data_IF_621758534059
#
_entry.id   IF_621758534059
#
_cell.length_a   1.000
_cell.length_b   1.000
_cell.length_c   1.000
_cell.angle_alpha   90.00
_cell.angle_beta   90.00
_cell.angle_gamma   90.00
#
_symmetry.space_group_name_H-M   'P 1'
#
loop_
_entity.id
_entity.type
_entity.pdbx_description
1 polymer ?
#
# COMPACT_ATOMS: atom_id res chain seq x y z
N UNK A 1 16.75 8.56 15.25
CA UNK A 1 15.88 9.24 13.66
C UNK A 1 14.86 9.29 13.62
N UNK A 2 13.58 8.56 14.56
CA UNK A 2 12.29 8.90 14.23
C UNK A 2 11.79 10.17 14.42
N UNK A 3 12.41 10.32 15.75
CA UNK A 3 12.07 11.42 16.61
C UNK A 3 12.48 13.10 15.52
N UNK A 4 13.34 12.96 14.67
CA UNK A 4 13.81 14.17 13.82
C UNK A 4 12.74 13.82 12.72
N UNK A 5 12.73 12.92 12.02
CA UNK A 5 11.43 12.70 11.09
C UNK A 5 9.96 12.94 11.90
N UNK A 6 9.56 13.06 12.60
CA UNK A 6 8.28 13.17 13.74
C UNK A 6 7.81 14.39 13.49
N UNK A 7 9.67 15.22 13.69
CA UNK A 7 9.63 17.17 13.88
C UNK A 7 9.46 17.43 12.42
N UNK A 8 10.07 17.17 11.51
CA UNK A 8 10.23 17.34 10.12
C UNK A 8 8.41 16.88 9.41
N UNK A 9 7.60 16.00 9.85
CA UNK A 9 6.60 15.88 9.58
C UNK A 9 5.50 16.64 9.86
N UNK A 10 5.32 17.48 11.09
CA UNK A 10 4.62 18.34 11.70
C UNK A 10 4.53 19.17 10.90
N UNK A 11 4.89 19.91 9.89
CA UNK A 11 4.88 21.36 8.97
C UNK A 11 3.99 20.10 7.84
N UNK A 12 4.04 19.33 7.70
CA UNK A 12 3.69 18.88 6.04
C UNK A 12 1.87 18.50 6.22
N UNK A 13 1.48 19.47 4.99
CA UNK A 13 -0.24 18.91 5.00
C UNK A 13 -0.31 17.71 4.66
N UNK A 14 -0.31 17.16 5.64
CA UNK A 14 -0.67 15.22 5.33
C UNK A 14 -0.75 14.42 6.79
N UNK A 15 -1.47 13.34 6.60
CA UNK A 15 -1.28 12.47 8.04
C UNK A 15 -0.40 11.76 7.74
N UNK A 16 0.43 11.83 8.54
CA UNK A 16 1.89 10.66 8.74
C UNK A 16 1.85 9.77 9.54
N UNK A 17 2.57 8.56 9.36
CA UNK A 17 3.05 7.55 10.86
C UNK A 17 4.60 7.31 10.08
N UNK A 18 5.13 6.96 11.01
CA UNK A 18 6.69 6.19 10.32
C UNK A 18 6.92 4.65 11.27
N UNK A 19 7.08 3.67 9.80
CA UNK A 19 7.45 2.04 10.35
C UNK A 19 8.88 2.02 11.21
N UNK A 20 9.35 1.99 12.25
CA UNK A 20 10.67 1.33 12.66
C UNK A 20 11.22 0.40 11.72
N UNK A 21 12.67 0.14 11.52
CA UNK A 21 13.39 -1.01 10.93
C UNK A 21 12.76 -2.34 12.04
N UNK A 22 12.62 -3.27 11.44
CA UNK A 22 11.46 -4.20 12.18
C UNK A 22 13.40 -5.24 12.33
N UNK A 23 14.03 -5.43 11.28
CA UNK A 23 15.38 -6.62 11.05
C UNK A 23 15.99 -6.51 12.50
N UNK A 24 16.68 -7.23 13.54
CA UNK A 24 17.02 -7.01 14.77
C UNK A 24 17.07 -8.72 15.10
N UNK A 25 18.21 -8.87 16.13
CA UNK A 25 18.80 -10.22 16.68
C UNK A 25 18.01 -10.23 18.06
N UNK A 26 17.69 -9.10 18.38
CA UNK A 26 17.11 -9.27 19.47
C UNK A 26 15.80 -8.44 20.01
N UNK A 27 14.91 -8.23 20.96
CA UNK A 27 13.58 -7.77 21.15
C UNK A 27 13.69 -5.90 21.37
N UNK A 28 15.42 -5.82 22.10
CA UNK A 28 15.24 -4.45 22.77
C UNK A 28 14.98 -2.96 21.81
N UNK A 29 16.28 -3.54 20.81
CA UNK A 29 16.40 -2.17 19.54
C UNK A 29 14.82 -1.97 18.80
N UNK A 30 13.82 -3.36 18.69
CA UNK A 30 12.60 -2.70 17.82
C UNK A 30 11.79 -2.09 19.08
N UNK A 31 11.55 -2.44 20.65
CA UNK A 31 11.10 -1.95 21.41
C UNK A 31 11.55 -0.15 21.71
N UNK A 32 12.54 0.16 21.79
CA UNK A 32 13.27 1.51 21.49
C UNK A 32 12.55 1.90 19.86
N UNK A 33 12.29 1.26 19.09
CA UNK A 33 12.17 2.26 17.96
C UNK A 33 11.22 2.72 18.28
N UNK A 34 9.56 1.45 18.98
CA UNK A 34 8.11 1.89 18.90
C UNK A 34 7.82 2.94 20.20
N UNK A 35 8.98 2.81 21.26
CA UNK A 35 8.98 3.92 22.29
C UNK A 35 9.51 5.26 21.99
N UNK A 36 10.36 5.42 20.86
CA UNK A 36 10.82 6.63 20.06
C UNK A 36 9.66 7.02 19.04
N UNK A 37 8.37 6.80 19.18
CA UNK A 37 7.34 6.84 17.97
C UNK A 37 6.86 6.22 16.73
N UNK A 38 7.54 5.00 16.70
CA UNK A 38 7.48 4.35 15.34
C UNK A 38 5.95 3.89 15.83
N UNK A 39 5.39 3.89 14.95
CA UNK A 39 3.80 3.25 14.95
C UNK A 39 3.20 2.01 13.88
N UNK A 40 4.78 1.33 13.50
CA UNK A 40 4.88 -0.38 13.40
C UNK A 40 5.93 -0.15 12.94
N UNK A 41 6.13 -1.76 12.57
CA UNK A 41 7.75 -2.00 12.01
C UNK A 41 7.68 -2.57 10.20
N UNK A 42 9.20 -2.46 9.77
CA UNK A 42 9.29 -3.04 9.03
C UNK A 42 10.27 -4.06 9.01
N UNK A 43 9.96 -5.34 8.14
CA UNK A 43 11.01 -6.07 7.77
C UNK A 43 11.83 -5.94 6.53
N UNK A 44 12.90 -6.57 6.36
CA UNK A 44 13.44 -6.22 4.67
C UNK A 44 14.49 -7.31 4.63
N UNK A 45 14.20 -7.76 2.89
CA UNK A 45 15.32 -8.83 3.06
C UNK A 45 16.97 -8.57 2.87
N UNK A 46 16.85 -7.02 2.65
CA UNK A 46 18.66 -6.61 2.79
C UNK A 46 18.97 -6.03 3.77
N UNK A 47 18.16 -6.54 4.93
CA UNK A 47 18.71 -6.59 6.52
C UNK A 47 18.39 -7.74 7.27
N UNK A 48 17.94 -8.78 6.75
CA UNK A 48 18.25 -10.39 6.57
C UNK A 48 16.71 -10.54 7.05
N UNK A 49 15.75 -11.30 6.40
CA UNK A 49 14.16 -11.10 6.79
C UNK A 49 13.98 -13.06 7.37
N UNK A 50 15.22 -12.95 7.97
CA UNK A 50 15.33 -15.04 8.88
C UNK A 50 13.92 -14.80 9.84
N UNK A 51 13.28 -16.23 9.60
CA UNK A 51 12.63 -16.83 10.62
C UNK A 51 12.94 -16.07 12.08
N UNK A 52 14.25 -15.94 12.48
CA UNK A 52 14.11 -15.30 13.96
C UNK A 52 13.92 -13.81 14.11
N UNK A 53 14.75 -13.16 13.20
CA UNK A 53 14.25 -11.37 13.07
C UNK A 53 12.79 -11.57 12.79
N UNK A 54 11.52 -12.31 12.21
CA UNK A 54 10.33 -12.19 11.97
C UNK A 54 9.92 -12.50 12.93
N UNK A 55 10.13 -13.46 14.06
CA UNK A 55 9.74 -13.63 15.24
C UNK A 55 10.22 -12.83 16.77
N UNK A 56 11.26 -11.89 16.64
CA UNK A 56 11.46 -11.10 17.47
C UNK A 56 10.65 -9.95 16.79
N UNK A 57 10.36 -9.40 15.69
CA UNK A 57 9.92 -8.28 15.20
C UNK A 57 8.10 -8.46 15.78
N UNK A 58 7.64 -9.92 15.44
CA UNK A 58 6.00 -10.06 15.38
C UNK A 58 6.14 -10.34 16.84
N UNK A 59 6.91 -10.20 18.02
CA UNK A 59 6.93 -10.77 19.68
C UNK A 59 6.61 -9.27 19.61
N UNK A 60 7.47 -8.42 19.56
CA UNK A 60 6.95 -6.89 19.94
C UNK A 60 5.94 -6.15 19.37
N UNK A 61 6.02 -6.67 18.22
CA UNK A 61 4.41 -6.01 17.59
C UNK A 61 3.58 -6.35 18.38
N UNK A 62 3.32 -7.83 19.35
CA UNK A 62 2.38 -8.51 19.71
C UNK A 62 2.09 -7.61 21.33
N UNK A 63 3.18 -6.64 21.89
CA UNK A 63 3.71 -6.13 23.29
C UNK A 63 3.11 -5.02 22.88
N UNK A 64 3.20 -4.25 21.68
CA UNK A 64 2.72 -3.11 21.31
C UNK A 64 1.37 -2.59 20.89
N UNK A 65 0.33 -3.26 20.21
CA UNK A 65 -0.03 -3.39 19.82
C UNK A 65 -0.47 -2.94 18.00
N UNK A 66 1.02 -2.65 18.03
CA UNK A 66 1.43 -2.41 16.84
C UNK A 66 1.86 -3.02 15.49
N UNK A 67 1.65 -2.77 13.57
CA UNK A 67 1.49 -3.40 12.73
C UNK A 67 2.51 -3.94 12.80
N UNK A 68 3.02 -5.20 11.99
CA UNK A 68 4.31 -5.70 10.68
C UNK A 68 4.01 -5.50 9.40
N UNK A 69 5.13 -4.49 8.60
CA UNK A 69 5.00 -4.88 7.45
C UNK A 69 6.40 -5.12 7.42
N UNK A 70 5.83 -6.45 6.08
CA UNK A 70 7.46 -7.43 5.39
C UNK A 70 7.33 -7.24 3.89
N UNK A 71 8.47 -6.85 3.12
CA UNK A 71 9.07 -7.79 2.03
C UNK A 71 9.64 -8.49 2.02
N UNK A 72 9.44 -9.99 2.19
CA UNK A 72 9.94 -11.54 2.31
C UNK A 72 11.37 -11.72 1.86
N UNK A 73 11.68 -12.79 1.94
CA UNK A 73 13.22 -13.04 1.31
C UNK A 73 12.83 -13.59 -0.44
N UNK A 74 13.30 -12.64 -1.35
CA UNK A 74 13.06 -12.33 -2.47
C UNK A 74 14.67 -13.83 -2.99
N UNK A 75 15.22 -13.93 -2.25
CA UNK A 75 16.62 -14.83 -2.80
C UNK A 75 16.27 -16.55 -2.14
N UNK A 76 15.45 -16.38 -1.26
CA UNK A 76 15.46 -18.04 -0.43
C UNK A 76 16.36 -17.72 0.45
N UNK A 77 17.37 -17.28 1.03
CA UNK A 77 18.41 -17.09 1.87
C UNK A 77 18.34 -17.67 2.84
N UNK A 78 17.27 -17.46 3.54
CA UNK A 78 16.53 -17.76 5.01
C UNK A 78 15.90 -18.84 5.00
N UNK A 79 15.35 -19.44 3.61
CA UNK A 79 14.33 -20.36 3.69
C UNK A 79 13.31 -19.82 2.69
N UNK A 80 12.67 -21.09 2.51
CA UNK A 80 11.78 -20.93 1.05
C UNK A 80 10.14 -19.99 1.99
N UNK A 81 9.47 -20.13 0.86
CA UNK A 81 8.13 -19.29 1.46
C UNK A 81 7.40 -20.07 3.01
N UNK A 82 7.54 -21.37 2.96
CA UNK A 82 6.83 -21.69 4.30
C UNK A 82 7.70 -21.75 5.26
N UNK A 83 8.94 -21.61 5.08
CA UNK A 83 10.08 -21.26 6.62
C UNK A 83 9.77 -19.70 6.60
N UNK A 84 9.13 -18.76 6.07
CA UNK A 84 9.10 -17.23 6.54
C UNK A 84 7.34 -17.61 7.15
N UNK A 85 6.48 -18.63 6.30
CA UNK A 85 4.93 -18.66 7.14
C UNK A 85 4.99 -19.07 8.32
N UNK A 86 6.02 -20.33 8.23
CA UNK A 86 6.19 -20.95 9.90
C UNK A 86 6.23 -19.87 11.02
N UNK A 87 7.52 -19.08 10.96
CA UNK A 87 7.82 -18.20 11.06
C UNK A 87 6.66 -16.89 11.66
N UNK A 88 6.12 -16.63 10.97
CA UNK A 88 4.67 -15.59 11.54
C UNK A 88 3.49 -16.61 11.91
N UNK A 89 3.42 -17.74 11.99
CA UNK A 89 2.66 -18.67 12.27
C UNK A 89 1.45 -17.83 11.99
N UNK A 90 0.10 -17.97 13.04
CA UNK A 90 -0.94 -17.55 13.20
C UNK A 90 -1.19 -16.02 13.46
N UNK A 91 -0.01 -15.22 13.61
CA UNK A 91 0.19 -13.74 13.96
C UNK A 91 0.08 -13.12 12.99
N UNK A 92 -0.65 -12.06 12.85
CA UNK A 92 -1.23 -10.80 11.77
C UNK A 92 -0.10 -9.86 11.25
N UNK A 93 0.26 -10.20 9.70
CA UNK A 93 1.21 -8.93 9.13
C UNK A 93 0.47 -8.73 7.84
N UNK A 94 1.34 -8.19 7.62
CA UNK A 94 1.03 -6.96 6.85
C UNK A 94 2.38 -7.57 5.14
N UNK A 95 1.60 -8.35 4.54
CA UNK A 95 2.95 -8.03 2.95
C UNK A 95 2.84 -7.46 1.93
N UNK A 96 4.21 -6.72 1.68
CA UNK A 96 3.67 -6.05 0.51
C UNK A 96 4.24 -6.57 -0.46
N UNK A 97 3.97 -6.20 -1.77
CA UNK A 97 3.93 -6.74 -3.28
C UNK A 97 4.03 -8.21 -3.16
N UNK A 98 2.65 -8.67 -2.39
CA UNK A 98 2.68 -10.55 -2.21
C UNK A 98 2.39 -10.87 -3.51
N UNK A 99 2.48 -10.24 -4.79
CA UNK A 99 2.64 -11.05 -6.07
C UNK A 99 3.96 -11.46 -6.14
N UNK A 100 5.03 -11.01 -5.51
CA UNK A 100 6.52 -11.09 -5.61
C UNK A 100 6.93 -10.78 -6.80
N UNK A 101 6.73 -9.86 -7.99
CA UNK A 101 7.57 -9.29 -9.03
C UNK A 101 8.31 -7.58 -7.94
N UNK A 102 7.65 -7.29 -6.84
CA UNK A 102 8.04 -6.01 -6.22
C UNK A 102 9.05 -6.63 -5.21
N UNK A 103 9.30 -7.87 -5.02
CA UNK A 103 10.13 -8.86 -4.01
C UNK A 103 9.33 -9.39 -3.15
N UNK A 104 9.81 -10.48 -2.71
CA UNK A 104 9.68 -11.53 -1.94
C UNK A 104 9.59 -13.10 -2.35
N UNK A 105 9.45 -14.31 -1.84
CA UNK A 105 9.64 -15.46 -1.79
C UNK A 105 9.08 -15.80 -3.69
N UNK A 106 10.30 -15.70 -4.59
CA UNK A 106 10.09 -16.70 -6.08
C UNK A 106 9.81 -18.19 -5.64
N UNK A 107 9.41 -18.82 -6.35
CA UNK A 107 8.33 -18.17 -6.93
C UNK A 107 6.60 -17.69 -6.85
N UNK A 108 6.22 -17.85 -5.27
CA UNK A 108 5.59 -18.38 -4.90
C UNK A 108 5.17 -18.19 -3.16
N UNK A 109 5.28 -16.66 -3.14
CA UNK A 109 4.95 -15.66 -1.76
C UNK A 109 3.11 -15.43 -2.39
N UNK A 110 2.80 -15.46 -3.37
CA UNK A 110 1.20 -15.17 -3.75
C UNK A 110 0.30 -15.79 -3.15
N UNK A 111 0.66 -17.13 -2.37
CA UNK A 111 0.21 -18.26 -1.79
C UNK A 111 -0.55 -17.44 -0.46
N UNK A 112 0.51 -16.39 0.14
CA UNK A 112 0.14 -15.69 1.29
C UNK A 112 -1.09 -14.96 1.35
N UNK A 113 -1.71 -14.56 0.06
CA UNK A 113 -2.81 -14.09 -0.18
C UNK A 113 -4.09 -14.77 0.18
N UNK A 114 -3.58 -15.86 0.20
CA UNK A 114 -4.92 -16.79 0.56
C UNK A 114 -5.45 -17.41 2.13
N UNK A 115 -4.41 -16.58 3.17
CA UNK A 115 -4.35 -16.80 4.53
C UNK A 115 -4.93 -16.14 5.68
N UNK A 116 -5.57 -16.55 6.46
CA UNK A 116 -6.18 -15.90 7.07
C UNK A 116 -5.90 -14.73 7.67
N UNK A 117 -4.77 -14.89 8.98
CA UNK A 117 -3.77 -14.17 8.96
C UNK A 117 -2.66 -12.87 8.54
N UNK A 118 -2.82 -12.91 6.92
CA UNK A 118 -2.20 -12.01 6.14
C UNK A 118 -3.18 -10.82 5.58
N UNK A 119 -2.62 -9.73 5.92
CA UNK A 119 -3.32 -8.65 5.15
C UNK A 119 -2.53 -8.39 3.89
N UNK A 120 -2.61 -8.78 2.72
CA UNK A 120 -1.86 -8.79 1.56
C UNK A 120 -1.91 -7.48 0.77
N UNK A 121 -1.02 -7.07 0.42
CA UNK A 121 -1.10 -5.57 -0.84
C UNK A 121 -0.49 -6.05 -2.02
N UNK A 122 -0.52 -5.14 -3.02
CA UNK A 122 0.32 -4.79 -4.36
C UNK A 122 0.92 -3.43 -3.92
N UNK A 123 1.95 -3.49 -4.73
CA UNK A 123 2.65 -1.89 -5.44
C UNK A 123 1.73 -1.80 -7.04
N UNK A 124 1.85 -0.64 -7.20
CA UNK A 124 1.29 -0.19 -8.41
C UNK A 124 2.31 -0.33 -9.57
N UNK A 125 3.57 -0.81 -9.51
CA UNK A 125 4.36 -0.73 -10.60
C UNK A 125 3.54 -1.95 -11.66
N UNK A 126 3.37 -3.28 -10.37
CA UNK A 126 2.96 -4.31 -11.74
C UNK A 126 1.02 -4.21 -12.41
N UNK A 127 0.36 -2.99 -11.59
CA UNK A 127 -1.01 -2.53 -12.06
C UNK A 127 -1.13 -1.67 -12.87
N UNK A 128 -2.30 -1.95 -14.09
CA UNK A 128 -2.82 -3.48 -14.38
C UNK A 128 -1.50 -4.06 -15.30
N UNK A 129 -1.84 -5.61 -15.46
CA UNK A 129 -0.87 -6.19 -16.08
C UNK A 129 -1.42 -5.60 -17.87
N UNK A 130 0.17 -4.91 -18.01
CA UNK A 130 -0.20 -4.63 -19.58
C UNK A 130 1.03 -5.31 -20.57
N UNK A 131 0.55 -4.31 -21.86
CA UNK A 131 1.77 -5.51 -22.79
C UNK A 131 3.31 -5.24 -22.44
N UNK A 132 3.40 -4.07 -21.79
CA UNK A 132 4.45 -3.08 -21.37
C UNK A 132 5.20 -3.76 -20.10
N UNK A 133 4.11 -4.45 -18.92
CA UNK A 133 4.66 -4.74 -17.46
C UNK A 133 5.73 -5.31 -17.35
N UNK A 134 5.65 -6.23 -18.12
CA UNK A 134 7.19 -7.41 -17.66
C UNK A 134 8.25 -6.70 -17.86
N UNK A 135 8.49 -6.35 -19.01
CA UNK A 135 9.61 -5.45 -19.81
C UNK A 135 10.05 -4.15 -18.93
N UNK A 136 8.94 -3.23 -18.60
CA UNK A 136 9.18 -2.28 -18.18
C UNK A 136 9.21 -2.69 -16.20
N UNK A 137 9.18 -3.76 -15.62
CA UNK A 137 9.41 -3.96 -14.60
C UNK A 137 10.65 -5.00 -14.51
N UNK A 138 11.48 -5.55 -15.32
CA UNK A 138 12.41 -6.29 -15.57
C UNK A 138 13.50 -4.99 -15.52
N UNK A 139 13.40 -3.50 -16.26
CA UNK A 139 14.32 -2.97 -16.12
C UNK A 139 14.42 -1.63 -14.76
N UNK A 140 13.18 -2.04 -14.16
CA UNK A 140 12.78 -1.46 -12.53
C UNK A 140 13.86 -2.51 -12.07
N UNK A 141 13.85 -3.78 -11.97
CA UNK A 141 14.44 -4.41 -11.21
C UNK A 141 15.76 -4.37 -11.20
N UNK A 142 16.19 -4.25 -12.55
CA UNK A 142 18.06 -4.37 -12.83
C UNK A 142 18.29 -2.62 -12.51
N UNK A 143 17.71 -2.09 -12.46
CA UNK A 143 18.14 -0.74 -11.91
C UNK A 143 18.47 -0.35 -10.34
N UNK A 144 17.33 -0.70 -9.74
CA UNK A 144 17.13 -1.02 -8.36
C UNK A 144 17.81 -2.10 -7.42
N UNK A 145 18.59 -2.97 -8.09
CA UNK A 145 19.11 -3.74 -7.36
C UNK A 145 20.84 -3.74 -8.34
N UNK A 146 21.21 -2.36 -9.23
CA UNK A 146 22.56 -2.78 -9.56
C UNK A 146 22.91 -3.33 -10.66
N UNK A 147 21.94 -3.96 -10.85
CA UNK A 147 22.23 -5.48 -11.98
C UNK A 147 22.56 -4.92 -13.19
N UNK A 148 23.48 -5.97 -14.03
CA UNK A 148 24.27 -5.29 -14.71
C UNK A 148 23.02 -6.83 -16.45
N UNK A 149 22.86 -5.65 -17.54
CA UNK A 149 22.25 -6.94 -18.64
C UNK A 149 23.57 -7.48 -19.49
N UNK A 150 24.23 -7.34 -19.10
CA UNK A 150 25.44 -7.86 -19.72
C UNK A 150 26.12 -9.25 -19.55
N UNK A 151 25.35 -9.50 -18.12
CA UNK A 151 25.74 -10.19 -17.51
C UNK A 151 24.57 -11.41 -17.40
N UNK A 152 24.82 -12.64 -17.91
CA UNK A 152 24.17 -13.84 -17.69
C UNK A 152 23.15 -14.20 -16.80
N UNK A 153 23.81 -13.68 -15.71
CA UNK A 153 23.35 -14.20 -14.49
C UNK A 153 22.52 -13.18 -13.60
N UNK A 154 22.89 -12.09 -13.85
CA UNK A 154 22.01 -11.10 -13.71
C UNK A 154 20.82 -10.95 -14.03
N UNK A 155 20.32 -11.22 -15.29
CA UNK A 155 19.45 -11.13 -16.29
C UNK A 155 18.27 -12.32 -15.63
N UNK A 156 19.52 -13.85 -15.47
CA UNK A 156 18.69 -14.88 -15.26
C UNK A 156 17.88 -14.70 -14.26
N UNK A 157 18.89 -14.22 -12.89
CA UNK A 157 18.23 -13.69 -11.84
C UNK A 157 16.90 -12.45 -12.04
N UNK A 158 17.10 -11.66 -12.17
CA UNK A 158 15.91 -10.96 -12.50
C UNK A 158 14.42 -11.47 -13.25
N UNK A 159 14.97 -12.65 -14.27
CA UNK A 159 13.86 -13.19 -14.79
C UNK A 159 13.01 -14.25 -14.25
N UNK A 160 13.91 -14.75 -13.08
CA UNK A 160 13.48 -15.76 -12.24
C UNK A 160 12.30 -15.18 -11.28
N UNK A 161 12.13 -13.69 -11.25
CA UNK A 161 11.35 -13.20 -10.07
C UNK A 161 10.14 -12.51 -11.05
N UNK A 162 10.16 -11.64 -12.12
CA UNK A 162 9.20 -11.01 -12.78
C UNK A 162 8.70 -12.11 -14.00
N UNK A 163 7.38 -12.76 -13.40
CA UNK A 163 6.82 -13.15 -14.22
C UNK A 163 5.44 -12.68 -14.52
N UNK A 164 4.83 -12.99 -16.02
CA UNK A 164 3.63 -12.57 -16.49
C UNK A 164 2.61 -13.19 -15.65
N UNK A 165 2.62 -14.85 -15.10
CA UNK A 165 1.71 -15.67 -15.14
C UNK A 165 1.01 -15.12 -13.57
N UNK A 166 2.20 -14.33 -12.46
CA UNK A 166 1.99 -13.95 -11.43
C UNK A 166 1.27 -12.98 -11.47
N UNK A 167 2.15 -11.88 -12.17
CA UNK A 167 1.48 -10.53 -12.76
C UNK A 167 -0.03 -10.71 -12.78
N UNK A 168 -0.25 -11.64 -14.20
CA UNK A 168 -1.48 -11.83 -14.33
C UNK A 168 -3.07 -11.97 -13.15
N UNK A 169 -2.27 -13.35 -12.61
CA UNK A 169 -2.87 -13.85 -11.69
C UNK A 169 -3.45 -12.70 -10.99
N UNK A 170 -2.59 -11.63 -10.51
CA UNK A 170 -3.04 -10.66 -9.22
C UNK A 170 -4.05 -9.80 -9.76
N UNK A 171 -4.06 -9.28 -10.93
CA UNK A 171 -5.29 -8.42 -11.65
C UNK A 171 -6.63 -9.14 -11.18
N UNK A 172 -7.17 -10.42 -11.07
CA UNK A 172 -8.02 -11.40 -11.07
C UNK A 172 -8.38 -11.53 -9.26
N UNK A 173 -7.07 -11.56 -8.58
CA UNK A 173 -7.04 -11.46 -7.67
C UNK A 173 -7.63 -10.26 -6.82
N UNK A 174 -6.89 -9.41 -7.20
CA UNK A 174 -7.76 -8.04 -6.72
C UNK A 174 -9.04 -8.33 -7.32
N UNK A 175 -9.64 -8.20 -8.03
CA UNK A 175 -11.18 -8.26 -8.42
C UNK A 175 -11.86 -9.05 -7.86
N UNK A 176 -11.57 -10.54 -7.55
CA UNK A 176 -12.39 -11.13 -6.36
C UNK A 176 -12.15 -11.28 -5.08
N UNK A 177 -11.34 -9.41 -4.91
CA UNK A 177 -11.05 -9.24 -2.68
C UNK A 177 -10.02 -10.41 -2.47
N UNK A 178 -9.32 -11.02 -2.83
CA UNK A 178 -7.82 -11.62 -2.24
C UNK A 178 -6.91 -10.54 -2.10
N UNK A 179 -6.87 -9.79 -2.71
CA UNK A 179 -6.21 -8.40 -2.31
C UNK A 179 -6.20 -7.68 -2.19
N UNK A 180 -6.21 -7.35 -0.60
CA UNK A 180 -7.07 -6.52 0.19
C UNK A 180 -6.65 -5.12 0.29
N UNK A 181 -5.13 -4.58 -0.19
CA UNK A 181 -4.78 -3.23 -0.37
C UNK A 181 -3.71 -3.32 -1.72
N UNK A 182 -3.79 -1.67 -2.27
CA UNK A 182 -2.83 -1.12 -2.89
C UNK A 182 -1.86 -0.61 -2.55
N UNK A 183 -0.46 -0.31 -2.71
CA UNK A 183 0.55 0.36 -1.98
C UNK A 183 1.19 0.91 -2.99
N UNK A 184 1.95 2.22 -2.67
CA UNK A 184 2.83 2.38 -3.57
C UNK A 184 4.08 2.37 -3.91
N UNK A 185 5.18 1.32 -3.12
CA UNK A 185 6.43 1.03 -3.05
C UNK A 185 7.27 2.08 -3.23
N UNK A 186 6.78 3.43 -2.95
CA UNK A 186 7.67 4.72 -3.83
C UNK A 186 9.19 4.71 -2.83
N UNK A 187 10.06 5.23 -4.06
CA UNK A 187 11.41 4.66 -3.84
C UNK A 187 12.47 3.56 -3.89
N UNK A 188 11.60 2.38 -4.04
CA UNK A 188 11.83 1.43 -4.40
C UNK A 188 11.91 1.26 -5.97
N UNK A 189 10.64 0.52 -5.86
CA UNK A 189 10.20 0.17 -7.66
C UNK A 189 8.57 0.85 -7.91
N UNK A 190 8.16 1.45 -7.28
CA UNK A 190 6.57 2.46 -7.23
C UNK A 190 6.70 3.89 -7.00
N UNK A 191 5.54 4.47 -7.65
CA UNK A 191 5.18 5.88 -7.92
C UNK A 191 3.91 6.32 -7.11
N UNK A 192 3.82 6.66 -5.92
CA UNK A 192 3.01 7.65 -5.02
C UNK A 192 1.54 8.23 -5.85
N UNK A 193 2.24 9.11 -6.58
CA UNK A 193 1.15 9.61 -7.06
C UNK A 193 -0.05 8.72 -8.29
N UNK A 194 0.90 7.25 -8.40
CA UNK A 194 -0.02 6.74 -9.25
C UNK A 194 -0.83 5.25 -8.88
N UNK A 195 -0.86 5.70 -7.67
CA UNK A 195 -1.74 4.37 -6.68
C UNK A 195 -3.08 4.62 -6.86
N UNK A 196 -3.95 5.66 -6.91
CA UNK A 196 -5.33 5.62 -7.39
C UNK A 196 -5.60 5.25 -8.60
N UNK A 197 -5.01 6.03 -9.33
CA UNK A 197 -5.48 6.10 -11.15
C UNK A 197 -5.01 4.66 -11.54
N UNK A 198 -3.82 3.84 -11.07
CA UNK A 198 -3.65 2.67 -11.66
C UNK A 198 -4.61 1.74 -10.56
N UNK A 199 -5.10 1.82 -9.66
CA UNK A 199 -6.47 1.13 -8.93
C UNK A 199 -7.51 0.74 -9.87
N UNK A 200 -7.74 1.97 -10.49
CA UNK A 200 -9.23 2.10 -10.88
C UNK A 200 -8.78 1.49 -12.72
N UNK A 201 -7.74 1.56 -12.86
CA UNK A 201 -7.05 0.88 -14.61
C UNK A 201 -7.52 -0.38 -14.79
N UNK A 202 -7.17 -0.82 -13.33
CA UNK A 202 -7.45 -2.47 -12.92
C UNK A 202 -8.55 -2.75 -12.64
N UNK A 203 -9.28 -2.45 -12.29
CA UNK A 203 -11.12 -2.06 -12.04
C UNK A 203 -11.60 -2.31 -13.46
N UNK A 204 -10.97 -1.34 -14.18
CA UNK A 204 -11.61 -1.02 -15.77
C UNK A 204 -11.34 -1.93 -16.55
N UNK A 205 -9.61 -2.86 -16.28
CA UNK A 205 -9.67 -3.82 -17.14
C UNK A 205 -10.14 -4.90 -16.67
N UNK A 206 -10.29 -5.09 -15.47
CA UNK A 206 -11.05 -6.71 -14.81
C UNK A 206 -12.38 -6.61 -15.16
N UNK A 207 -13.04 -5.26 -15.45
CA UNK A 207 -14.96 -5.30 -15.74
C UNK A 207 -14.40 -5.16 -17.13
N UNK A 208 -13.88 -5.33 -18.18
CA UNK A 208 -13.70 -5.40 -19.49
C UNK A 208 -13.41 -6.88 -20.23
N UNK A 209 -12.83 -7.49 -18.96
CA UNK A 209 -12.38 -8.79 -19.36
C UNK A 209 -13.03 -10.07 -18.72
N UNK A 210 -13.86 -9.57 -17.22
CA UNK A 210 -14.34 -10.80 -16.92
C UNK A 210 -15.64 -10.65 -16.49
N UNK A 211 -16.33 -9.04 -17.31
CA UNK A 211 -17.73 -8.75 -17.00
C UNK A 211 -17.83 -8.15 -15.43
N UNK A 212 -19.10 -8.33 -14.73
CA UNK A 212 -19.71 -7.69 -14.10
C UNK A 212 -19.14 -9.09 -13.10
N UNK A 213 -19.26 -8.51 -11.14
CA UNK A 213 -19.05 -9.45 -10.46
C UNK A 213 -20.36 -9.69 -10.16
N UNK A 214 -20.21 -10.82 -9.24
CA UNK A 214 -21.59 -11.43 -8.72
C UNK A 214 -22.63 -10.77 -7.65
N UNK A 215 -21.76 -9.68 -7.21
CA UNK A 215 -22.66 -8.80 -6.19
C UNK A 215 -22.79 -7.27 -7.02
N UNK A 216 -22.68 -7.07 -8.02
CA UNK A 216 -23.32 -6.35 -8.72
C UNK A 216 -24.37 -6.04 -9.64
N UNK A 217 -25.13 -5.15 -9.64
CA UNK A 217 -26.29 -5.30 -10.11
C UNK A 217 -26.45 -5.00 -11.81
N UNK A 218 -27.53 -5.73 -12.43
CA UNK A 218 -27.64 -5.45 -14.08
C UNK A 218 -27.57 -3.83 -14.34
N UNK A 219 -28.02 -2.68 -13.59
CA UNK A 219 -28.29 -1.25 -13.55
C UNK A 219 -26.46 -0.63 -13.72
N UNK A 220 -25.96 -1.45 -12.58
CA UNK A 220 -24.68 -1.09 -11.61
C UNK A 220 -23.68 -1.53 -11.48
N UNK A 221 -22.13 -1.23 -11.41
CA UNK A 221 -21.27 -1.77 -10.32
C UNK A 221 -20.53 -1.57 -9.50
N UNK A 222 -21.62 -0.82 -8.51
CA UNK A 222 -21.51 -0.43 -7.21
C UNK A 222 -20.50 -1.30 -6.13
N UNK A 223 -21.02 -2.73 -6.18
CA UNK A 223 -20.10 -3.46 -5.38
C UNK A 223 -18.31 -3.30 -5.80
N UNK A 224 -18.29 -3.11 -7.72
CA UNK A 224 -16.72 -3.42 -7.17
C UNK A 224 -15.50 -1.84 -7.26
N UNK A 225 -16.85 -0.98 -7.50
CA UNK A 225 -16.33 0.30 -7.10
C UNK A 225 -16.16 0.31 -5.35
N UNK A 226 -17.18 -0.27 -4.53
CA UNK A 226 -17.10 -0.24 -3.08
C UNK A 226 -15.71 -1.05 -2.65
N UNK A 227 -15.28 -2.56 -3.70
CA UNK A 227 -14.05 -3.57 -3.46
C UNK A 227 -12.84 -2.63 -3.99
N UNK A 228 -12.76 -1.71 -4.77
CA UNK A 228 -11.24 -1.51 -5.01
C UNK A 228 -11.04 0.20 -4.29
N UNK A 229 -11.95 1.22 -4.04
CA UNK A 229 -11.72 2.02 -3.15
C UNK A 229 -11.93 1.79 -1.97
N UNK A 230 -11.99 0.43 -0.77
CA UNK A 230 -11.45 0.22 0.09
C UNK A 230 -9.91 -0.17 -0.01
N UNK A 231 -9.67 -0.53 -0.90
CA UNK A 231 -8.02 -1.03 -1.26
C UNK A 231 -6.95 -0.15 -0.82
N UNK A 232 -7.34 0.88 -0.86
CA UNK A 232 -6.62 2.58 -0.30
C UNK A 232 -7.09 3.91 0.27
N UNK A 233 -8.13 3.20 0.90
CA UNK A 233 -9.22 4.22 2.13
C UNK A 233 -9.19 2.92 3.79
N UNK A 234 -9.77 2.36 3.60
CA UNK A 234 -10.70 1.99 4.84
C UNK A 234 -9.43 0.60 5.25
N UNK A 235 -9.25 -0.41 4.17
CA UNK A 235 -8.02 -1.63 4.62
C UNK A 235 -6.89 -0.93 4.63
N UNK A 236 -5.84 -0.20 4.36
CA UNK A 236 -4.46 0.00 5.08
C UNK A 236 -4.96 1.17 6.49
N UNK A 237 -5.96 1.35 6.69
CA UNK A 237 -6.56 2.32 7.48
C UNK A 237 -6.34 1.20 8.81
N UNK A 238 -7.38 0.11 8.71
CA UNK A 238 -7.50 -1.02 9.41
C UNK A 238 -6.35 -1.83 9.80
N UNK A 239 -5.63 -2.23 8.34
CA UNK A 239 -4.34 -2.59 8.53
C UNK A 239 -3.68 -1.80 9.67
N UNK A 240 -3.40 -0.59 9.94
CA UNK A 240 -2.44 0.13 11.10
C UNK A 240 -2.62 0.87 11.74
N UNK A 241 -3.98 0.40 12.42
CA UNK A 241 -4.49 0.25 13.20
C UNK A 241 -5.09 1.94 13.67
N UNK A 242 -5.40 2.71 12.51
CA UNK A 242 -5.64 3.99 12.51
C UNK A 242 -7.28 4.39 11.61
N UNK A 243 -8.17 3.19 11.91
CA UNK A 243 -9.39 3.04 11.13
C UNK A 243 -10.51 4.12 12.04
N UNK A 244 -10.10 4.42 13.30
CA UNK A 244 -10.83 4.88 14.06
C UNK A 244 -10.91 6.21 13.82
N UNK A 245 -9.18 7.02 12.87
CA UNK A 245 -9.55 8.60 12.96
C UNK A 245 -9.59 8.83 11.56
N UNK A 246 -9.62 8.00 10.20
CA UNK A 246 -9.52 7.96 8.91
C UNK A 246 -9.82 6.91 7.92
N UNK A 247 -9.54 6.77 6.74
CA UNK A 247 -9.98 5.93 5.99
C UNK A 247 -11.21 5.32 5.68
N UNK A 248 -12.26 6.20 5.99
CA UNK A 248 -13.83 6.42 5.81
C UNK A 248 -14.49 7.15 6.29
N UNK A 249 -15.85 8.16 5.54
CA UNK A 249 -16.85 9.13 5.80
C UNK A 249 -17.19 8.66 6.76
N UNK A 250 -17.32 8.95 8.19
CA UNK A 250 -18.08 8.51 9.52
C UNK A 250 -18.02 9.93 10.38
N UNK A 251 -19.12 9.85 11.13
CA UNK A 251 -19.11 11.05 12.04
C UNK A 251 -18.09 10.81 13.56
N UNK A 252 -17.25 11.86 13.72
CA UNK A 252 -15.80 11.51 14.48
C UNK A 252 -14.82 10.98 13.44
N UNK A 253 -14.71 10.98 12.65
CA UNK A 253 -13.51 10.97 11.93
C UNK A 253 -12.56 12.53 11.06
N UNK A 254 -11.20 12.57 10.87
CA UNK A 254 -11.20 13.43 10.20
C UNK A 254 -11.48 13.29 8.65
N UNK A 255 -12.31 14.91 8.79
CA UNK A 255 -13.11 15.23 7.56
C UNK A 255 -11.83 15.67 6.14
N UNK A 256 -10.92 14.29 6.13
CA UNK A 256 -9.96 14.52 4.87
C UNK A 256 -11.16 13.65 3.59
N UNK A 257 -11.42 14.41 2.60
CA UNK A 257 -12.28 14.27 1.51
C UNK A 257 -11.52 15.07 -0.06
N UNK A 258 -12.00 13.77 -0.53
CA UNK A 258 -11.43 14.62 -2.05
C UNK A 258 -12.85 13.93 -3.00
N UNK A 259 -13.17 15.63 -3.34
CA UNK A 259 -14.44 15.64 -4.72
C UNK A 259 -13.77 15.86 -6.07
N UNK A 260 -14.71 14.51 -6.58
CA UNK A 260 -14.18 14.27 -8.08
C UNK A 260 -15.19 14.96 -8.86
N UNK A 261 -15.14 15.18 -9.68
CA UNK A 261 -16.08 15.66 -11.15
C UNK A 261 -16.49 13.85 -11.69
N UNK A 262 -17.51 12.99 -12.05
CA UNK A 262 -17.52 11.33 -12.60
C UNK A 262 -16.28 11.42 -13.59
N UNK A 263 -16.25 12.79 -14.31
CA UNK A 263 -15.33 12.28 -15.68
C UNK A 263 -13.83 12.05 -15.86
N UNK A 264 -13.56 12.53 -14.35
CA UNK A 264 -12.03 12.67 -14.03
C UNK A 264 -12.04 11.85 -12.44
N UNK A 265 -13.00 11.30 -12.32
CA UNK A 265 -12.91 10.14 -11.18
C UNK A 265 -11.31 9.29 -11.53
N UNK A 266 -10.61 9.23 -9.64
CA UNK A 266 -9.43 8.53 -9.94
C UNK A 266 -8.47 9.53 -10.66
N UNK A 267 -8.38 10.51 -11.68
CA UNK A 267 -7.54 10.96 -12.12
C UNK A 267 -7.08 12.29 -11.64
N UNK A 268 -8.44 13.22 -11.36
CA UNK A 268 -8.07 14.97 -11.52
C UNK A 268 -9.22 15.22 -10.37
N UNK A 269 -8.59 15.86 -9.23
CA UNK A 269 -9.91 15.80 -8.35
C UNK A 269 -10.24 17.22 -8.19
N UNK A 270 -11.40 17.71 -7.73
CA UNK A 270 -11.47 19.30 -8.08
C UNK A 270 -11.25 19.88 -6.45
N UNK A 271 -11.57 19.28 -5.81
CA UNK A 271 -10.70 19.83 -4.48
C UNK A 271 -10.48 18.58 -3.45
N UNK A 272 -9.36 19.46 -2.69
CA UNK A 272 -8.70 18.16 -1.49
C UNK A 272 -9.16 18.97 -0.14
N UNK A 273 -9.59 18.57 0.69
CA UNK A 273 -9.94 19.02 1.68
C UNK A 273 -9.01 17.76 2.96
N UNK A 274 -8.60 18.85 3.67
CA UNK A 274 -7.97 18.29 5.04
C UNK A 274 -8.41 18.63 6.28
N UNK A 275 -8.83 17.93 7.21
CA UNK A 275 -8.89 18.65 8.86
C UNK A 275 -10.72 19.42 8.24
N UNK A 276 -11.81 19.10 7.00
CA UNK A 276 -12.40 20.30 6.89
C UNK A 276 -12.09 21.33 6.03
N UNK A 277 -10.60 21.80 5.87
CA UNK A 277 -10.59 23.17 5.07
C UNK A 277 -9.51 22.02 3.50
N UNK A 278 -9.71 23.26 2.66
CA UNK A 278 -9.50 23.23 1.52
C UNK A 278 -7.91 23.52 1.47
N UNK A 279 -7.19 22.15 1.13
CA UNK A 279 -6.07 22.01 1.11
C UNK A 279 -5.49 22.13 -0.03
N UNK A 280 -6.28 21.90 -1.03
CA UNK A 280 -5.66 21.94 -2.95
C UNK A 280 -6.68 22.18 -3.36
N UNK A 281 -6.72 22.47 -4.71
CA UNK A 281 -7.81 23.04 -5.45
C UNK A 281 -6.94 23.51 -6.61
N UNK A 282 -7.64 22.98 -8.00
CA UNK A 282 -7.22 23.69 -8.80
C UNK A 282 -7.64 25.39 -9.41
N UNK A 283 -6.50 26.50 -9.38
CA UNK A 283 -6.80 27.73 -9.35
C UNK A 283 -5.87 28.12 -10.92
N UNK A 284 -6.36 29.34 -11.08
CA UNK A 284 -5.46 30.01 -12.40
C UNK A 284 -4.58 30.85 -11.79
N UNK A 285 -4.49 31.88 -11.64
CA UNK A 285 -3.01 33.34 -11.68
C UNK A 285 -3.69 33.82 -10.24
N UNK A 286 -3.54 33.57 -9.13
CA UNK A 286 -3.95 34.26 -7.56
C UNK A 286 -3.98 35.91 -7.86
N UNK A 287 -2.80 36.78 -8.66
CA UNK A 287 -2.90 37.69 -9.13
C UNK A 287 -3.77 38.34 -10.11
N UNK A 288 -4.62 37.53 -10.88
CA UNK A 288 -5.37 37.93 -12.09
C UNK A 288 -6.37 38.45 -11.11
N UNK A 289 -7.27 39.47 -12.06
CA UNK A 289 -8.72 40.31 -11.92
C UNK A 289 -9.92 39.60 -12.06
N UNK A 290 -9.61 38.06 -13.03
CA UNK A 290 -10.35 37.42 -13.57
C UNK A 290 -10.98 35.99 -12.79
N UNK A 291 -11.84 35.80 -12.75
CA UNK A 291 -11.61 34.13 -11.82
C UNK A 291 -11.50 32.77 -12.39
N UNK A 292 -11.18 32.97 -13.67
CA UNK A 292 -10.48 31.69 -14.41
C UNK A 292 -9.78 31.97 -14.98
N UNK A 293 -9.05 32.96 -15.01
CA UNK A 293 -7.16 33.04 -15.77
C UNK A 293 -6.42 31.57 -15.92
N UNK A 294 -5.99 31.64 -16.94
CA UNK A 294 -4.84 30.19 -17.61
C UNK A 294 -3.27 30.70 -17.58
N UNK A 295 -2.87 29.77 -16.89
CA UNK A 295 -2.94 28.52 -17.14
C UNK A 295 -3.26 28.03 -15.43
N UNK A 296 -4.84 27.40 -15.75
CA UNK A 296 -5.19 26.56 -14.15
C UNK A 296 -4.17 24.79 -13.75
N UNK A 297 -3.64 25.46 -12.80
CA UNK A 297 -2.72 24.60 -11.98
C UNK A 297 -3.33 23.79 -10.64
N UNK A 298 -3.29 23.09 -10.32
CA UNK A 298 -3.30 22.35 -8.60
C UNK A 298 -2.51 23.68 -8.07
N UNK A 299 -3.17 24.24 -6.81
CA UNK A 299 -2.42 25.32 -6.06
C UNK A 299 -2.41 25.07 -4.52
N UNK A 300 -2.01 24.90 -3.31
CA UNK A 300 -2.10 25.00 -2.27
C UNK A 300 -2.34 25.70 -2.26
N UNK A 301 -3.70 25.69 -0.77
CA UNK A 301 -4.84 26.32 -0.57
C UNK A 301 -4.43 26.47 1.39
N UNK A 302 -5.23 27.51 2.06
CA UNK A 302 -5.16 28.13 3.46
C UNK A 302 -5.20 26.81 4.36
N UNK A 303 -5.73 25.84 4.14
CA UNK A 303 -5.35 24.50 4.59
C UNK A 303 -4.39 23.67 4.69
N UNK A 304 -3.45 24.22 3.73
CA UNK A 304 -2.06 23.22 3.63
C UNK A 304 -0.80 23.76 3.89
N UNK A 305 -1.09 25.93 4.51
CA UNK A 305 -0.49 26.50 4.89
C UNK A 305 -0.05 26.95 6.16
N UNK A 306 1.78 27.13 6.90
CA UNK A 306 1.64 27.41 7.42
C UNK A 306 1.40 26.87 8.63
N UNK A 307 0.59 27.60 9.96
CA UNK A 307 0.24 26.60 10.92
C UNK A 307 -1.19 26.25 10.17
N UNK A 308 -1.62 26.50 9.94
CA UNK A 308 -3.14 25.69 9.59
C UNK A 308 -3.00 24.19 9.11
N UNK A 309 -1.71 23.91 8.32
CA UNK A 309 -1.35 22.59 8.22
C UNK A 309 -0.77 21.57 9.11
N UNK A 310 -0.61 22.51 9.92
CA UNK A 310 -0.49 21.63 11.77
C UNK A 310 -1.83 21.21 12.46
N UNK A 311 -3.11 21.71 12.26
CA UNK A 311 -4.58 21.64 12.59
C UNK A 311 -5.21 21.06 12.04
N UNK A 312 -5.02 20.75 10.60
CA UNK A 312 -5.63 19.98 9.62
C UNK A 312 -4.96 18.31 9.50
N UNK A 313 -3.92 18.22 9.58
CA UNK A 313 -2.99 17.14 9.80
C UNK A 313 -2.49 16.00 11.10
N UNK A 314 -2.42 14.86 10.82
CA UNK A 314 -2.27 14.03 11.63
C UNK A 314 -1.34 13.40 12.02
N UNK A 315 -0.41 13.16 13.18
CA UNK A 315 0.47 12.38 13.14
C UNK A 315 0.44 11.44 13.97
N UNK A 316 0.43 9.85 13.26
CA UNK A 316 0.31 8.63 14.16
C UNK A 316 1.52 8.23 14.86
N UNK A 317 0.99 7.80 16.38
CA UNK A 317 2.10 7.05 17.27
C UNK A 317 1.65 5.98 17.48
N UNK A 318 2.47 4.92 18.10
CA UNK A 318 2.00 4.25 19.01
C UNK A 318 1.84 4.62 20.69
N UNK A 319 0.38 4.00 21.18
CA UNK A 319 0.14 4.10 22.20
C UNK A 319 0.89 4.71 23.66
N UNK A 320 2.37 3.73 23.52
CA UNK A 320 3.27 3.84 24.60
C UNK A 320 3.99 5.37 24.36
N UNK A 321 3.84 5.80 23.43
CA UNK A 321 4.07 7.38 23.07
C UNK A 321 3.30 8.58 24.21
N UNK A 322 1.76 8.15 23.96
CA UNK A 322 1.10 8.96 24.99
C UNK A 322 1.15 8.64 26.38
N UNK A 323 1.85 7.86 26.79
CA UNK A 323 2.13 7.02 27.76
C UNK A 323 3.64 8.29 28.47
N UNK A 324 4.71 8.30 27.28
CA UNK A 324 5.95 8.50 27.70
C UNK A 324 5.56 10.02 27.40
N UNK A 325 4.54 10.62 26.94
CA UNK A 325 4.39 12.32 26.54
C UNK A 325 5.20 12.64 25.10
N UNK A 326 5.21 11.69 24.58
CA UNK A 326 6.40 11.98 23.63
C UNK A 326 5.93 13.56 22.69
N UNK A 327 4.92 13.23 22.28
CA UNK A 327 4.19 14.49 21.15
C UNK A 327 4.49 16.18 22.25
N UNK A 328 4.53 15.87 23.17
CA UNK A 328 4.90 17.36 24.06
C UNK A 328 6.41 17.55 24.06
N UNK A 329 7.48 16.42 24.12
CA UNK A 329 8.61 16.46 24.33
C UNK A 329 9.43 16.56 23.08
N UNK A 330 8.45 16.06 21.77
CA UNK A 330 8.87 16.69 20.35
C UNK A 330 8.46 18.32 19.85
N UNK A 331 7.09 18.91 20.91
CA UNK A 331 6.99 19.87 20.72
C UNK A 331 5.88 19.95 19.60
N UNK A 332 5.47 19.13 19.13
CA UNK A 332 4.65 18.40 18.17
C UNK A 332 2.84 19.61 18.30
N UNK A 333 2.77 19.86 16.86
CA UNK A 333 1.77 20.75 17.02
C UNK A 333 0.89 20.20 16.44
N UNK A 334 0.93 18.88 14.87
CA UNK A 334 -0.61 18.35 14.49
C UNK A 334 -1.26 17.29 15.20
N UNK A 335 -2.62 17.64 14.99
CA UNK A 335 -3.07 16.03 15.79
C UNK A 335 -2.49 15.04 15.98
N UNK A 336 -2.37 14.13 16.63
CA UNK A 336 -2.36 13.28 17.47
C UNK A 336 -3.05 12.07 17.84
N UNK A 337 -2.59 11.13 16.11
CA UNK A 337 -3.90 9.51 16.45
C UNK A 337 -2.88 8.63 16.79
N UNK A 338 -3.29 7.79 17.78
CA UNK A 338 -3.15 6.54 18.62
C UNK A 338 -3.20 5.26 17.71
N UNK A 339 -2.08 4.68 17.31
CA UNK A 339 -2.39 2.93 16.90
C UNK A 339 -3.11 2.27 17.61
N UNK A 340 -4.06 1.22 17.62
CA UNK A 340 -4.75 0.52 18.34
C UNK A 340 -5.36 -0.55 17.63
N UNK A 341 -5.71 -1.54 17.73
CA UNK A 341 -6.06 -3.02 17.45
C UNK A 341 -5.70 -3.48 16.19
N UNK A 342 -4.36 -3.50 16.04
CA UNK A 342 -3.78 -4.38 15.07
C UNK A 342 -3.07 -5.79 15.19
N UNK A 343 -3.45 -5.87 16.51
CA UNK A 343 -3.11 -7.33 16.46
C UNK A 343 -4.05 -8.49 16.27
N UNK A 344 -5.74 -7.85 16.39
CA UNK A 344 -6.78 -8.79 16.62
C UNK A 344 -7.42 -8.99 15.38
N UNK A 345 -6.94 -8.09 14.12
CA UNK A 345 -6.90 -8.69 12.70
C UNK A 345 -7.08 -9.36 11.99
N UNK A 346 -7.47 -9.79 11.27
CA UNK A 346 -7.66 -10.86 10.51
C UNK A 346 -8.35 -10.81 8.97
N UNK A 347 -7.70 -11.56 7.74
CA UNK A 347 -8.35 -11.48 6.87
C UNK A 347 -9.67 -11.35 6.57
N UNK A 348 -10.64 -11.39 7.64
CA UNK A 348 -11.75 -10.88 7.63
C UNK A 348 -12.21 -9.75 7.34
N UNK A 349 -11.60 -9.22 8.31
CA UNK A 349 -11.47 -7.68 8.70
C UNK A 349 -11.19 -6.70 8.07
N UNK A 350 -10.93 -7.18 6.28
CA UNK A 350 -10.31 -6.59 4.96
C UNK A 350 -11.81 -5.90 4.73
N UNK A 351 -12.83 -4.88 4.29
CA UNK A 351 -13.98 -4.44 3.96
C UNK A 351 -13.72 -4.87 2.00
N UNK A 352 -14.79 -5.83 1.81
CA UNK A 352 -15.00 -6.13 0.81
C UNK A 352 -13.70 -6.91 -0.07
N UNK A 353 -12.41 -7.39 0.83
CA UNK A 353 -11.37 -8.12 0.19
C UNK A 353 -10.92 -8.71 1.49
N UNK A 354 -11.95 -9.62 1.22
CA UNK A 354 -12.08 -11.01 2.74
C UNK A 354 -11.84 -12.25 1.85
N UNK A 355 -11.85 -12.33 0.53
CA UNK A 355 -11.88 -13.59 0.44
C UNK A 355 -10.56 -14.51 0.17
N UNK A 356 -10.47 -15.79 1.03
CA UNK A 356 -9.09 -16.90 1.48
C UNK A 356 -9.45 -17.82 0.13
N UNK A 357 -8.75 -17.81 -1.19
CA UNK A 357 -8.22 -18.90 -1.67
C UNK A 357 -7.42 -19.79 -1.32
N UNK A 358 -7.78 -20.80 -1.27
CA UNK A 358 -6.48 -21.62 -1.61
C UNK A 358 -5.58 -21.58 -3.03
N UNK A 359 -4.72 -21.08 -2.90
CA UNK A 359 -3.75 -20.40 -4.04
C UNK A 359 -2.50 -21.61 -4.13
N UNK A 360 -2.40 -22.13 -5.03
CA UNK A 360 -1.21 -23.10 -5.62
C UNK A 360 -0.62 -22.39 -6.93
N UNK A 361 0.95 -22.11 -6.92
CA UNK A 361 1.81 -21.95 -7.84
C UNK A 361 2.60 -23.22 -8.53
N UNK A 362 2.50 -23.83 -9.75
CA UNK A 362 3.61 -24.76 -10.54
C UNK A 362 4.85 -23.76 -10.58
N UNK A 363 5.32 -24.79 -10.32
CA UNK A 363 7.01 -24.34 -9.54
C UNK A 363 8.28 -23.87 -11.64
N UNK A 364 7.48 -24.93 -12.24
CA UNK A 364 8.02 -24.93 -13.75
C UNK A 364 7.42 -23.82 -14.60
N UNK A 365 6.15 -24.28 -14.18
CA UNK A 365 5.13 -23.13 -15.39
C UNK A 365 4.97 -21.25 -14.59
N UNK A 366 4.82 -21.53 -13.37
CA UNK A 366 4.65 -20.51 -12.76
C UNK A 366 3.15 -20.28 -12.91
N UNK A 367 2.30 -20.89 -13.68
CA UNK A 367 0.69 -20.88 -13.31
C UNK A 367 0.42 -20.73 -11.83
N UNK A 368 -0.66 -19.78 -11.76
CA UNK A 368 -1.03 -19.49 -10.36
C UNK A 368 -2.49 -20.31 -10.68
N UNK A 369 -3.45 -20.93 -9.40
CA UNK A 369 -4.70 -21.47 -9.33
C UNK A 369 -4.93 -21.23 -8.18
N UNK A 370 -6.25 -20.49 -7.99
CA UNK A 370 -7.04 -20.34 -6.75
C UNK A 370 -8.36 -21.55 -6.93
N UNK A 371 -8.29 -21.96 -5.59
CA UNK A 371 -9.71 -23.41 -5.79
C UNK A 371 -9.35 -24.13 -6.74
N UNK A 372 -8.17 -24.58 -7.42
CA UNK A 372 -7.86 -25.95 -8.59
C UNK A 372 -8.51 -25.06 -10.19
N UNK A 373 -8.46 -23.44 -10.01
CA UNK A 373 -9.01 -22.89 -11.69
C UNK A 373 -8.25 -21.77 -11.76
N UNK A 374 -7.29 -22.07 -12.65
CA UNK A 374 -6.07 -21.12 -13.30
C UNK A 374 -6.74 -19.81 -13.57
N UNK A 375 -5.81 -19.31 -13.03
CA UNK A 375 -5.58 -17.61 -12.94
C UNK A 375 -5.17 -17.33 -13.61
N UNK A 376 -5.84 -16.78 -15.63
CA UNK A 376 -4.83 -16.19 -16.26
C UNK A 376 -6.13 -14.92 -17.30
N UNK A 377 -5.10 -14.00 -17.59
CA UNK A 377 -5.81 -12.66 -17.83
C UNK A 377 -4.89 -12.24 -19.26
N UNK A 378 -5.88 -11.41 -20.23
CA UNK A 378 -4.71 -10.79 -21.11
C UNK A 378 -3.88 -9.49 -21.12
N UNK A 379 -2.99 -9.58 -21.05
CA UNK A 379 -2.33 -7.84 -21.26
C UNK A 379 -3.24 -7.06 -21.71
N UNK A 380 -3.45 -5.93 -21.11
CA UNK A 380 -3.83 -4.48 -21.82
C UNK A 380 -3.14 -4.00 -22.42
N UNK A 381 -3.65 -3.53 -23.86
CA UNK A 381 -2.95 -2.64 -24.88
C UNK A 381 -2.98 -0.88 -24.75
N UNK A 382 -4.48 -0.87 -24.05
CA UNK A 382 -5.05 0.26 -24.05
C UNK A 382 -5.13 0.49 -22.23
N UNK A 383 -5.18 1.31 -21.96
CA UNK A 383 -5.49 1.49 -20.54
C UNK A 383 -5.94 3.12 -20.70
N UNK A 384 -7.26 3.16 -19.91
CA UNK A 384 -7.80 4.86 -19.89
C UNK A 384 -7.18 5.70 -18.59
N UNK A 385 -7.15 6.26 -18.79
CA UNK A 385 -6.57 7.80 -18.20
C UNK A 385 -4.98 8.09 -18.12
N UNK A 386 -4.06 7.02 -19.49
CA UNK A 386 -3.12 6.77 -19.37
C UNK A 386 -1.80 7.90 -19.42
N UNK A 387 -2.91 9.30 -19.83
CA UNK A 387 -2.21 10.33 -20.17
C UNK A 387 -2.53 11.28 -18.67
N UNK A 388 -2.89 11.52 -17.84
CA UNK A 388 -3.60 11.89 -17.32
C UNK A 388 -2.55 13.11 -16.29
N UNK A 389 -1.60 13.09 -16.89
CA UNK A 389 -0.05 14.18 -16.16
C UNK A 389 -0.25 14.69 -17.16
N UNK A 390 -0.93 14.74 -18.62
CA UNK A 390 -0.82 16.31 -19.52
C UNK A 390 -2.50 16.92 -19.31
N UNK A 391 -2.84 16.87 -17.90
CA UNK A 391 -4.16 17.49 -17.76
C UNK A 391 -3.71 18.37 -16.78
N UNK A 392 -2.39 18.59 -16.50
CA UNK A 392 -1.86 20.08 -15.84
C UNK A 392 -2.17 21.43 -17.17
#
# INVERSE_FOLDING_TARGET
NIARMLEAADVLPMNLGFLGKGNASLPEPLREQVEAGAMGLKLHEDWGSTPAAIDNCLSVAEEYDVQVAIHTDTLNEGGFVESTLAAIGDRVIHTYHTEGAGGGHAPDIIKAAGLINVLPSSTNPTRPYTVNTVDEHLDMLMVCHHLDPSIPEDVAFAESRIRRETIAAEDILHDLGAFSMISSDSQAMGRVGEVITRTWQTAHKMKVQRGPLAEDSAENDNYRIKRYIAKYTINPALTHGIAHEVGSIEVGKLADLVLWKPAFFGTKPSLIIKGGMIAMAPMGDPNASIPTPQPVHYRPMFGSLGAASQSTSMIFLPTVAAENGLAKILGLRSLIGYVRGCRDLSKASMIHNDWLPDIDVDPQTYVVQADGVALTCEPASELPMAQRYFLF
#
